data_IF_813706357882
#
_entry.id   IF_813706357882
#
_cell.length_a   1.000
_cell.length_b   1.000
_cell.length_c   1.000
_cell.angle_alpha   90.00
_cell.angle_beta   90.00
_cell.angle_gamma   90.00
#
_symmetry.space_group_name_H-M   'P 1'
#
loop_
_entity.id
_entity.type
_entity.pdbx_description
1 polymer ?
#
# COMPACT_ATOMS: atom_id res chain seq x y z
N UNK A 1 11.76 20.13 -19.82
CA UNK A 1 11.86 18.53 -18.55
C UNK A 1 10.78 17.67 -19.37
N UNK A 2 11.21 16.06 -19.24
CA UNK A 2 10.25 14.89 -19.61
C UNK A 2 9.86 15.04 -17.95
N UNK A 3 8.20 14.83 -17.79
CA UNK A 3 7.73 14.25 -16.96
C UNK A 3 8.15 12.72 -16.73
N UNK A 4 8.91 13.11 -15.70
CA UNK A 4 9.09 11.68 -15.00
C UNK A 4 8.19 10.49 -14.90
N UNK A 5 8.44 9.52 -15.77
CA UNK A 5 7.44 7.99 -16.14
C UNK A 5 6.48 7.81 -14.93
N UNK A 6 5.21 8.05 -14.95
CA UNK A 6 4.80 7.73 -13.84
C UNK A 6 4.03 9.06 -12.98
N UNK A 7 5.19 9.74 -12.49
CA UNK A 7 4.88 10.90 -11.51
C UNK A 7 3.17 11.16 -11.64
N UNK A 8 2.88 10.90 -9.88
CA UNK A 8 1.50 10.99 -9.42
C UNK A 8 1.82 11.92 -8.00
N UNK A 9 1.66 12.91 -8.04
CA UNK A 9 1.13 13.70 -6.80
C UNK A 9 -0.28 13.79 -6.52
N UNK A 10 -0.51 14.03 -5.79
CA UNK A 10 -1.93 14.50 -5.01
C UNK A 10 -2.06 16.21 -5.44
N UNK A 11 -2.56 15.88 -6.14
CA UNK A 11 -3.06 17.23 -7.10
C UNK A 11 -3.68 18.56 -6.01
N UNK A 12 -4.36 18.26 -5.19
CA UNK A 12 -5.12 18.98 -4.26
C UNK A 12 -3.50 19.85 -3.56
N UNK A 13 -3.74 21.28 -3.94
CA UNK A 13 -3.49 21.94 -3.13
C UNK A 13 -3.62 22.81 -1.89
N UNK A 14 -2.98 22.50 -0.59
CA UNK A 14 -3.20 22.98 0.64
C UNK A 14 -2.65 24.25 1.15
N UNK A 15 -2.28 24.73 0.32
CA UNK A 15 -2.02 26.23 0.75
C UNK A 15 -2.85 27.26 -0.37
N UNK A 16 -3.53 26.87 -1.05
CA UNK A 16 -4.12 27.30 -2.12
C UNK A 16 -5.71 27.33 -1.57
N UNK A 17 -5.79 25.99 -1.37
CA UNK A 17 -7.46 25.15 -0.98
C UNK A 17 -7.92 24.71 0.20
N UNK A 18 -7.19 25.01 1.06
CA UNK A 18 -6.73 24.83 2.74
C UNK A 18 -7.08 23.19 2.74
N UNK A 19 -6.96 22.77 4.22
CA UNK A 19 -6.36 21.05 4.07
C UNK A 19 -7.30 20.14 3.67
N UNK A 20 -7.03 19.26 3.05
CA UNK A 20 -7.17 18.61 1.71
C UNK A 20 -8.40 17.15 3.38
N UNK A 21 -7.81 17.04 4.43
CA UNK A 21 -8.60 16.20 5.38
C UNK A 21 -10.17 16.71 5.81
N UNK A 22 -10.14 18.02 5.65
CA UNK A 22 -11.27 19.09 5.88
C UNK A 22 -12.42 19.30 4.87
N UNK A 23 -11.45 19.59 3.58
CA UNK A 23 -12.24 19.83 2.63
C UNK A 23 -12.95 18.82 1.62
N UNK A 24 -12.04 17.64 1.41
CA UNK A 24 -11.98 16.98 0.67
C UNK A 24 -11.81 15.44 0.44
N UNK A 25 -11.18 14.98 1.70
CA UNK A 25 -11.49 13.45 1.96
C UNK A 25 -12.74 12.98 2.32
N UNK A 26 -13.29 11.94 1.80
CA UNK A 26 -14.40 10.97 1.80
C UNK A 26 -14.77 10.81 3.35
N UNK A 27 -15.37 11.21 3.57
CA UNK A 27 -15.94 10.62 5.55
C UNK A 27 -16.51 9.08 5.03
N UNK A 28 -15.89 8.53 5.00
CA UNK A 28 -15.90 7.03 4.85
C UNK A 28 -16.49 6.12 5.51
N UNK A 29 -15.81 7.22 7.28
CA UNK A 29 -16.43 6.44 8.56
C UNK A 29 -17.81 6.75 8.39
N UNK A 30 -18.94 7.20 7.93
CA UNK A 30 -20.31 7.30 7.57
C UNK A 30 -20.90 5.89 7.41
N UNK A 31 -20.03 4.96 7.13
CA UNK A 31 -19.88 3.61 6.34
C UNK A 31 -20.06 3.13 7.55
N UNK A 32 -19.66 3.64 8.58
CA UNK A 32 -19.19 2.15 9.57
C UNK A 32 -20.21 1.02 10.42
N UNK A 33 -22.02 1.45 10.24
CA UNK A 33 -23.18 0.44 10.26
C UNK A 33 -23.77 -0.29 9.20
N UNK A 34 -22.73 -0.29 8.19
CA UNK A 34 -22.82 -1.03 6.86
C UNK A 34 -22.52 -2.14 7.48
N UNK A 35 -21.41 -2.22 7.93
CA UNK A 35 -20.39 -3.60 8.43
C UNK A 35 -20.53 -4.20 9.39
N UNK A 36 -20.04 -5.66 10.17
CA UNK A 36 -20.18 -5.89 11.29
C UNK A 36 -19.47 -5.74 12.82
N UNK A 37 -19.65 -5.07 13.99
CA UNK A 37 -18.85 -5.27 14.69
C UNK A 37 -18.20 -3.90 14.63
N UNK A 38 -16.98 -3.94 14.38
CA UNK A 38 -15.67 -2.89 14.05
C UNK A 38 -15.22 -2.83 13.34
N UNK A 39 -15.83 -3.17 12.05
CA UNK A 39 -14.83 -3.65 10.71
C UNK A 39 -15.43 -2.06 10.34
N UNK A 40 -14.34 -1.41 9.23
CA UNK A 40 -14.75 -0.85 8.97
C UNK A 40 -13.74 -0.15 7.68
N UNK A 41 -13.77 0.71 6.52
CA UNK A 41 -13.07 1.02 5.59
C UNK A 41 -11.84 1.78 6.18
N UNK A 42 -10.76 0.84 5.61
CA UNK A 42 -9.25 1.66 5.96
C UNK A 42 -8.94 2.54 4.91
N UNK A 43 -8.09 3.57 5.49
CA UNK A 43 -7.47 3.93 3.76
C UNK A 43 -6.24 3.67 3.31
N UNK A 44 -5.85 3.59 2.12
CA UNK A 44 -4.82 2.83 1.37
C UNK A 44 -3.97 4.15 0.96
N UNK A 45 -2.99 3.70 1.03
CA UNK A 45 -1.52 4.84 0.66
C UNK A 45 -1.61 4.77 -0.49
N UNK A 46 -1.33 4.02 -1.11
CA UNK A 46 -0.88 3.44 -2.53
C UNK A 46 -1.72 2.28 -3.20
N UNK A 47 -2.12 2.16 -4.12
CA UNK A 47 -1.80 0.88 -5.11
C UNK A 47 -1.44 0.96 -6.55
N UNK A 48 -1.17 0.11 -6.82
CA UNK A 48 -0.88 0.17 -8.38
C UNK A 48 -1.18 -1.33 -9.08
N UNK A 49 -1.65 -1.60 -10.09
CA UNK A 49 -1.79 -2.82 -11.25
C UNK A 49 -1.13 -3.00 -12.14
N UNK A 50 -0.77 -4.17 -12.24
CA UNK A 50 -0.20 -4.17 -13.83
C UNK A 50 0.16 -6.05 -13.96
N UNK A 51 -0.52 -6.05 -15.15
CA UNK A 51 -1.38 -7.24 -15.84
C UNK A 51 -2.45 -8.20 -14.98
N UNK A 52 -3.36 -7.55 -14.06
CA UNK A 52 -3.80 -7.96 -13.08
C UNK A 52 -2.63 -8.27 -11.77
N UNK A 53 -2.21 -7.89 -11.65
CA UNK A 53 -1.63 -8.06 -10.69
C UNK A 53 -1.25 -6.39 -9.85
N UNK A 54 -1.97 -6.85 -8.43
CA UNK A 54 -1.91 -5.31 -7.67
C UNK A 54 -1.13 -5.37 -6.56
N UNK A 55 -0.15 -4.34 -6.07
CA UNK A 55 0.54 -3.74 -4.87
C UNK A 55 0.02 -2.71 -4.11
N UNK A 56 -0.75 -3.48 -3.43
CA UNK A 56 -0.99 -2.01 -2.15
C UNK A 56 0.20 -1.66 -1.30
N UNK A 57 0.37 -0.31 -0.99
CA UNK A 57 1.60 0.33 0.26
C UNK A 57 0.78 0.52 1.30
N UNK A 58 1.19 0.00 2.52
CA UNK A 58 0.35 0.60 3.71
C UNK A 58 1.94 1.55 4.06
N UNK A 59 2.15 2.74 4.56
CA UNK A 59 2.71 3.43 5.18
C UNK A 59 2.51 3.07 7.02
N UNK A 60 3.05 2.66 7.47
CA UNK A 60 3.36 2.87 9.38
C UNK A 60 4.49 3.92 9.66
N UNK A 61 3.90 4.62 10.71
CA UNK A 61 4.97 5.36 11.11
C UNK A 61 6.01 4.86 12.24
N UNK A 62 5.54 3.79 13.01
CA UNK A 62 6.40 3.14 13.78
C UNK A 62 6.22 1.41 14.07
N UNK A 63 7.97 0.84 13.79
CA UNK A 63 7.94 -0.60 13.96
C UNK A 63 6.97 -1.58 14.67
N UNK A 64 5.47 -1.10 15.26
CA UNK A 64 4.81 -1.78 15.55
C UNK A 64 4.42 -2.87 15.25
N UNK A 65 4.09 -4.26 16.08
CA UNK A 65 3.05 -5.19 15.30
C UNK A 65 1.56 -4.77 14.66
N UNK A 66 1.17 -5.79 13.73
CA UNK A 66 -0.05 -5.05 12.89
C UNK A 66 -1.27 -5.71 14.26
N UNK A 67 -2.28 -4.83 14.32
CA UNK A 67 -3.66 -5.00 15.09
C UNK A 67 -3.88 -6.47 14.08
N UNK A 68 -4.35 -7.04 14.97
CA UNK A 68 -4.89 -8.62 14.65
C UNK A 68 -5.66 -8.68 13.14
N UNK A 69 -6.99 -7.43 13.10
CA UNK A 69 -7.40 -7.18 12.07
C UNK A 69 -6.69 -6.95 10.80
N UNK A 70 -5.71 -5.85 10.90
CA UNK A 70 -4.60 -5.46 9.53
C UNK A 70 -4.40 -6.72 9.13
N UNK A 71 -3.58 -7.82 10.16
CA UNK A 71 -3.20 -8.30 9.60
C UNK A 71 -3.61 -9.68 8.94
N UNK A 72 -4.74 -10.13 9.67
CA UNK A 72 -5.82 -11.03 8.78
C UNK A 72 -6.31 -10.65 7.30
N UNK A 73 -6.35 -9.18 7.49
CA UNK A 73 -7.11 -8.60 6.15
C UNK A 73 -5.93 -8.50 4.87
N UNK A 74 -4.29 -8.27 5.18
CA UNK A 74 -3.71 -8.21 4.29
C UNK A 74 -3.18 -9.97 3.94
N UNK A 75 -3.19 -10.93 5.43
CA UNK A 75 -3.19 -12.36 4.62
C UNK A 75 -3.84 -12.74 3.95
N UNK A 76 -5.37 -12.46 4.13
CA UNK A 76 -6.61 -12.88 3.65
C UNK A 76 -6.65 -12.25 2.04
N UNK A 77 -6.05 -11.18 1.91
CA UNK A 77 -6.18 -9.98 0.47
C UNK A 77 -5.22 -10.91 -0.51
N UNK A 78 -3.74 -11.55 -0.24
CA UNK A 78 -3.11 -11.92 -0.57
C UNK A 78 -3.15 -12.93 -0.89
N UNK A 79 -4.26 -14.16 -0.45
CA UNK A 79 -4.11 -15.11 -0.30
C UNK A 79 -4.10 -16.01 -1.41
N UNK A 80 -5.09 -14.88 -2.51
CA UNK A 80 -5.71 -15.96 -3.97
C UNK A 80 -4.20 -15.24 -5.04
N UNK A 81 -3.14 -14.69 -4.82
CA UNK A 81 -2.20 -14.40 -5.34
C UNK A 81 -2.17 -12.61 -6.11
N UNK A 82 -3.16 -12.29 -7.08
CA UNK A 82 -3.55 -11.19 -7.80
C UNK A 82 -3.40 -10.13 -6.98
N UNK A 83 -2.89 -10.32 -5.61
CA UNK A 83 -2.48 -8.97 -4.62
C UNK A 83 -1.41 -9.11 -3.80
N UNK A 84 -0.54 -8.25 -3.68
CA UNK A 84 0.62 -8.57 -2.13
C UNK A 84 0.46 -7.20 -1.53
N UNK A 85 0.31 -7.18 -0.52
CA UNK A 85 0.38 -5.44 0.22
C UNK A 85 2.29 -5.63 0.73
N UNK A 86 2.65 -4.47 0.46
CA UNK A 86 3.94 -4.09 0.99
C UNK A 86 3.60 -3.23 2.11
N UNK A 87 4.43 -3.08 3.05
CA UNK A 87 4.08 -2.25 4.45
C UNK A 87 5.15 -1.47 4.37
N UNK A 88 5.57 -0.17 4.47
CA UNK A 88 6.67 0.89 4.61
C UNK A 88 6.97 1.36 5.89
N UNK A 89 7.61 1.13 6.81
CA UNK A 89 7.72 1.72 7.97
C UNK A 89 8.74 3.27 8.11
N UNK A 90 8.25 3.87 8.17
CA UNK A 90 9.27 5.09 8.63
C UNK A 90 8.41 6.70 8.75
N UNK A 91 9.42 7.71 8.39
CA UNK A 91 8.22 9.23 8.63
C UNK A 91 7.98 9.65 7.37
N UNK A 92 6.93 9.35 7.13
CA UNK A 92 6.72 9.86 5.56
C UNK A 92 6.77 11.73 5.66
N UNK A 93 6.87 12.48 6.37
CA UNK A 93 6.82 14.24 6.10
C UNK A 93 8.56 14.22 5.78
N UNK A 94 9.26 13.17 5.84
CA UNK A 94 11.08 13.04 5.86
C UNK A 94 11.48 12.20 4.76
N UNK A 95 10.27 11.55 4.60
CA UNK A 95 10.53 10.43 3.99
C UNK A 95 11.93 9.17 3.93
N UNK A 96 11.92 9.04 5.36
CA UNK A 96 12.94 8.07 6.03
C UNK A 96 12.10 7.06 6.01
N UNK A 97 12.78 5.59 5.56
CA UNK A 97 12.19 4.65 5.53
C UNK A 97 13.43 3.75 6.86
N UNK A 98 12.34 3.18 7.80
CA UNK A 98 13.19 2.25 8.92
C UNK A 98 12.76 0.91 8.50
N UNK A 99 11.98 0.27 7.55
CA UNK A 99 12.06 -0.83 7.50
C UNK A 99 10.62 -1.32 6.25
N UNK A 100 10.72 -2.65 6.40
CA UNK A 100 9.69 -3.11 5.59
C UNK A 100 8.87 -4.47 5.46
N UNK A 101 7.60 -4.84 5.31
CA UNK A 101 7.33 -6.42 5.40
C UNK A 101 6.43 -6.19 4.14
N UNK A 102 5.85 -7.77 3.72
CA UNK A 102 5.36 -8.08 2.23
C UNK A 102 4.25 -9.41 3.08
N UNK A 103 3.12 -9.19 2.73
CA UNK A 103 1.87 -10.09 2.50
C UNK A 103 1.94 -10.35 0.79
N UNK A 104 2.02 -12.04 0.57
CA UNK A 104 2.48 -12.16 -0.76
C UNK A 104 1.89 -13.55 -0.27
N UNK A 105 0.63 -14.35 -1.26
CA UNK A 105 0.21 -15.60 -0.63
C UNK A 105 -0.42 -15.89 0.19
N UNK A 106 -0.46 -15.00 1.25
CA UNK A 106 -0.76 -15.35 2.44
C UNK A 106 -0.13 -15.56 3.19
N UNK A 107 1.37 -15.31 3.27
CA UNK A 107 2.45 -15.22 4.13
C UNK A 107 2.92 -13.68 3.77
N UNK A 108 2.95 -13.72 5.21
CA UNK A 108 4.10 -12.48 5.49
C UNK A 108 5.91 -12.70 5.77
N UNK A 109 6.67 -11.92 5.13
CA UNK A 109 7.81 -12.08 5.29
C UNK A 109 8.25 -10.38 5.94
N UNK A 110 8.91 -10.46 6.95
CA UNK A 110 9.46 -11.73 7.59
C UNK A 110 8.13 -12.01 8.60
N UNK A 111 7.86 -13.48 9.40
CA UNK A 111 6.93 -13.36 9.66
C UNK A 111 6.31 -12.80 11.15
N UNK A 112 7.41 -12.01 11.41
CA UNK A 112 6.84 -11.26 12.76
C UNK A 112 8.00 -9.94 12.28
N UNK A 113 7.63 -8.31 12.83
CA UNK A 113 8.24 -7.55 12.81
C UNK A 113 8.70 -7.06 11.37
N UNK A 114 9.75 -6.31 11.39
CA UNK A 114 9.48 -5.42 10.04
C UNK A 114 10.95 -6.05 9.91
N UNK A 115 11.59 -6.18 8.31
CA UNK A 115 13.00 -6.28 8.26
C UNK A 115 13.50 -5.08 7.93
N UNK A 116 14.72 -4.49 8.25
CA UNK A 116 15.65 -3.32 7.88
C UNK A 116 15.88 -3.24 6.57
N UNK A 117 15.28 -1.54 6.64
CA UNK A 117 15.37 -1.28 4.64
C UNK A 117 15.62 -0.11 5.04
N UNK A 118 16.07 1.13 3.17
CA UNK A 118 15.83 2.25 3.00
C UNK A 118 14.78 2.56 1.92
N UNK A 119 15.02 3.69 1.73
CA UNK A 119 13.97 4.33 0.09
C UNK A 119 14.82 3.04 -0.57
N UNK A 120 15.80 3.28 -0.62
CA UNK A 120 16.31 2.92 -2.02
C UNK A 120 16.15 1.21 -2.22
N UNK A 121 16.47 0.51 -1.09
CA UNK A 121 15.72 -0.82 -1.01
C UNK A 121 14.29 -1.02 -1.62
N UNK A 122 13.24 0.21 -0.95
CA UNK A 122 12.34 0.28 -1.23
C UNK A 122 11.88 0.46 -2.62
N UNK A 123 12.51 0.86 -3.17
CA UNK A 123 12.66 1.38 -4.34
C UNK A 123 12.89 0.39 -5.31
N UNK A 124 14.41 -0.83 -4.82
CA UNK A 124 14.06 -1.95 -5.86
C UNK A 124 13.60 -2.97 -5.75
N UNK A 125 12.83 -3.05 -4.71
CA UNK A 125 11.84 -3.90 -4.82
C UNK A 125 11.20 -3.66 -5.45
N UNK A 126 10.18 -2.35 -5.22
CA UNK A 126 9.26 -2.30 -6.13
C UNK A 126 9.67 -1.76 -7.83
N UNK A 127 10.58 -2.02 -7.62
CA UNK A 127 11.03 -2.31 -9.47
C UNK A 127 11.17 -3.51 -10.10
N UNK A 128 11.66 -4.65 -9.04
CA UNK A 128 11.64 -6.24 -9.15
C UNK A 128 10.21 -6.37 -9.47
N UNK A 129 9.11 -6.44 -7.91
CA UNK A 129 8.19 -6.34 -8.10
C UNK A 129 7.05 -5.94 -9.62
N UNK A 130 7.52 -4.67 -10.34
CA UNK A 130 7.31 -4.53 -11.93
C UNK A 130 7.33 -5.13 -12.42
N UNK A 131 8.85 -5.67 -12.68
CA UNK A 131 9.18 -6.14 -13.95
C UNK A 131 8.50 -8.11 -13.58
N UNK A 132 8.27 -8.58 -12.28
CA UNK A 132 8.00 -9.60 -12.09
C UNK A 132 6.62 -9.46 -12.82
N UNK A 133 5.33 -8.70 -12.32
CA UNK A 133 4.28 -8.45 -12.71
C UNK A 133 4.01 -8.59 -13.92
N UNK A 134 4.41 -7.80 -14.68
CA UNK A 134 4.48 -7.81 -16.37
C UNK A 134 5.03 -8.84 -16.65
N UNK A 135 5.93 -9.77 -16.40
CA UNK A 135 5.98 -11.06 -16.86
C UNK A 135 5.09 -12.11 -16.57
N UNK A 136 4.55 -11.97 -15.51
CA UNK A 136 3.22 -12.99 -14.85
C UNK A 136 2.21 -12.44 -14.93
N UNK A 137 1.31 -11.71 -15.89
CA UNK A 137 0.18 -11.46 -16.24
C UNK A 137 -1.21 -12.41 -15.09
N UNK A 138 -1.56 -11.98 -14.23
CA UNK A 138 -2.68 -12.86 -13.49
C UNK A 138 -4.11 -12.81 -14.36
N UNK A 139 -4.13 -12.15 -15.13
CA UNK A 139 -5.49 -11.95 -15.87
C UNK A 139 -5.02 -11.78 -17.23
N UNK A 140 -5.15 -13.07 -18.27
CA UNK A 140 -4.97 -12.99 -19.52
C UNK A 140 -5.12 -12.03 -20.27
N UNK A 141 -4.41 -11.40 -20.76
CA UNK A 141 -4.53 -10.11 -21.38
C UNK A 141 -5.81 -10.65 -22.94
N UNK A 142 -6.89 -9.76 -22.51
CA UNK A 142 -8.02 -9.78 -23.88
C UNK A 142 -7.03 -10.03 -24.86
N UNK A 143 -7.06 -11.10 -26.09
CA UNK A 143 -6.33 -10.75 -27.21
C UNK A 143 -7.48 -9.18 -28.01
#
# INVERSE_FOLDING_TARGET
MSEACGYNPLRWDCAAQGCFNLKRRPKIELFAECFPGRINFGDVDGIVEIGGNALLMEWKSEARELPAGQRLLYQRLSRSGPVAVMIVVGNAETMLVDGTSIFDRGLRYPPHGYEPADLACIKRRLAAWSEWAERHPAIGLPR
#
